data_IF_707101424336
#
_entry.id   IF_707101424336
#
_cell.length_a   1.000
_cell.length_b   1.000
_cell.length_c   1.000
_cell.angle_alpha   90.00
_cell.angle_beta   90.00
_cell.angle_gamma   90.00
#
_symmetry.space_group_name_H-M   'P 1'
#
loop_
_entity.id
_entity.type
_entity.pdbx_description
1 polymer ?
#
# COMPACT_ATOMS: atom_id res chain seq x y z
N UNK A 1 -15.86 13.65 -7.92
CA UNK A 1 -15.94 13.13 -8.75
C UNK A 1 -15.70 12.18 -7.63
N UNK A 2 -16.92 10.81 -7.55
CA UNK A 2 -16.82 9.77 -6.18
C UNK A 2 -16.40 8.70 -6.92
N UNK A 3 -15.60 8.03 -6.20
CA UNK A 3 -15.17 6.59 -6.87
C UNK A 3 -16.42 5.86 -7.51
N UNK A 4 -17.76 5.80 -6.94
CA UNK A 4 -18.93 4.80 -7.77
C UNK A 4 -19.00 5.77 -8.76
N UNK A 5 -18.30 6.49 -9.04
CA UNK A 5 -19.05 7.04 -10.80
C UNK A 5 -18.13 7.26 -11.84
N UNK A 6 -16.83 6.05 -11.47
CA UNK A 6 -16.07 5.67 -12.18
C UNK A 6 -16.35 4.48 -12.99
N UNK A 7 -16.23 4.24 -14.34
CA UNK A 7 -16.17 3.01 -15.00
C UNK A 7 -15.12 1.99 -14.23
N UNK A 8 -16.02 0.61 -14.08
CA UNK A 8 -14.94 -0.43 -13.49
C UNK A 8 -13.48 -0.15 -13.74
N UNK A 9 -13.23 0.01 -15.10
CA UNK A 9 -12.02 -0.26 -15.57
C UNK A 9 -11.07 0.94 -14.46
N UNK A 10 -11.60 2.25 -14.27
CA UNK A 10 -10.71 3.26 -13.55
C UNK A 10 -10.44 3.06 -12.30
N UNK A 11 -11.42 2.06 -11.90
CA UNK A 11 -11.25 1.79 -10.11
C UNK A 11 -10.04 0.71 -10.29
N UNK A 12 -9.08 1.62 -8.90
CA UNK A 12 -7.40 0.58 -9.18
C UNK A 12 -8.27 -1.21 -9.04
N UNK A 13 -8.94 -1.62 -8.07
CA UNK A 13 -9.10 -3.20 -8.01
C UNK A 13 -9.47 -3.66 -9.44
N UNK A 14 -10.08 -3.04 -10.09
CA UNK A 14 -10.50 -3.53 -11.41
C UNK A 14 -9.28 -3.43 -12.52
N UNK A 15 -8.42 -2.60 -12.22
CA UNK A 15 -7.56 -2.08 -13.78
C UNK A 15 -6.55 -3.16 -12.72
N UNK A 16 -6.29 -3.62 -12.03
CA UNK A 16 -5.42 -4.52 -11.42
C UNK A 16 -5.99 -5.90 -12.30
N UNK A 17 -7.54 -6.57 -12.32
CA UNK A 17 -7.74 -7.68 -12.62
C UNK A 17 -7.85 -7.72 -13.89
N UNK A 18 -7.80 -6.54 -14.32
CA UNK A 18 -7.81 -6.40 -16.06
C UNK A 18 -6.50 -6.50 -16.63
N UNK A 19 -5.46 -6.67 -15.94
CA UNK A 19 -4.21 -6.49 -15.95
C UNK A 19 -3.31 -5.61 -15.96
N UNK A 20 -3.88 -4.36 -15.75
CA UNK A 20 -3.20 -3.27 -15.65
C UNK A 20 -2.62 -2.76 -14.20
N UNK A 21 -2.02 -3.61 -13.49
CA UNK A 21 -1.40 -3.44 -12.01
C UNK A 21 -0.80 -2.59 -12.25
N UNK A 22 0.40 -2.30 -13.28
CA UNK A 22 1.29 -1.72 -13.23
C UNK A 22 1.42 -0.45 -13.61
N UNK A 23 -0.26 -0.10 -14.22
CA UNK A 23 -0.42 1.26 -14.11
C UNK A 23 -1.09 2.65 -12.92
N UNK A 24 -0.99 1.42 -11.81
CA UNK A 24 -1.62 2.14 -10.52
C UNK A 24 -0.37 3.06 -9.81
N UNK A 25 -0.84 4.19 -9.31
CA UNK A 25 0.13 5.29 -8.24
C UNK A 25 0.32 4.42 -7.22
N UNK A 26 1.31 4.68 -6.75
CA UNK A 26 1.57 4.47 -5.58
C UNK A 26 0.35 4.80 -4.11
N UNK A 27 -0.28 5.75 -4.87
CA UNK A 27 -1.51 6.06 -3.49
C UNK A 27 -2.76 4.98 -3.69
N UNK A 28 -2.82 4.75 -5.33
CA UNK A 28 -3.58 3.61 -5.24
C UNK A 28 -3.32 2.22 -4.63
N UNK A 29 -2.08 2.23 -4.81
CA UNK A 29 -1.74 0.69 -4.21
C UNK A 29 -1.61 0.84 -2.91
N UNK A 30 -1.46 1.80 -2.19
CA UNK A 30 -1.75 1.43 -0.67
C UNK A 30 -3.07 2.03 -0.23
N UNK A 31 -3.95 2.39 -1.05
CA UNK A 31 -5.44 2.66 -0.90
C UNK A 31 -6.16 0.85 -0.92
N UNK A 32 -5.57 0.28 -2.08
CA UNK A 32 -5.59 -1.32 -2.04
C UNK A 32 -5.43 -2.08 -0.75
N UNK A 33 -4.17 -2.16 -0.12
CA UNK A 33 -3.72 -2.55 1.06
C UNK A 33 -4.50 -2.17 2.11
N UNK A 34 -4.70 -1.08 2.48
CA UNK A 34 -5.50 -0.39 3.60
C UNK A 34 -6.94 -0.77 3.59
N UNK A 35 -7.56 -0.50 2.56
CA UNK A 35 -9.23 -1.12 1.92
C UNK A 35 -9.99 0.30 2.41
N UNK A 36 -9.26 0.77 3.14
CA UNK A 36 -10.67 1.98 3.48
C UNK A 36 -9.74 3.14 4.07
N UNK A 37 -10.63 4.30 3.71
CA UNK A 37 -10.27 5.58 4.29
C UNK A 37 -10.09 5.40 6.00
N UNK A 38 -10.63 6.96 6.06
CA UNK A 38 -10.62 7.59 7.14
C UNK A 38 -11.98 8.24 7.08
N UNK A 39 -13.02 8.72 8.20
CA UNK A 39 -13.96 9.62 8.61
C UNK A 39 -13.60 11.02 7.56
N UNK A 40 -14.43 11.52 6.24
CA UNK A 40 -14.15 12.38 5.90
C UNK A 40 -13.29 12.00 4.05
N UNK A 41 -12.54 10.85 4.42
CA UNK A 41 -11.32 10.77 3.50
C UNK A 41 -11.44 9.61 3.03
N UNK A 42 -11.68 9.29 1.26
CA UNK A 42 -11.03 7.89 0.59
C UNK A 42 -9.72 7.62 1.06
N UNK A 43 -9.73 5.94 1.02
CA UNK A 43 -8.50 5.10 1.05
C UNK A 43 -7.46 5.90 0.26
N UNK A 44 -7.69 6.57 -1.28
CA UNK A 44 -6.78 6.68 -2.02
C UNK A 44 -6.63 8.77 -1.43
N UNK A 45 -7.29 9.08 -0.85
CA UNK A 45 -6.89 10.23 -0.64
C UNK A 45 -6.04 10.09 0.98
N UNK A 46 -6.69 9.18 1.84
CA UNK A 46 -5.77 9.19 2.76
C UNK A 46 -4.14 8.79 2.50
N UNK A 47 -4.18 8.24 1.54
CA UNK A 47 -2.74 7.37 0.85
C UNK A 47 -2.13 8.61 0.33
N UNK A 48 -2.87 9.67 -0.06
CA UNK A 48 -2.23 10.78 -0.84
C UNK A 48 -1.49 11.50 0.13
N UNK A 49 -2.45 11.91 1.19
CA UNK A 49 -1.97 12.80 2.39
C UNK A 49 -0.77 11.98 3.07
N UNK A 50 -0.91 10.69 3.31
CA UNK A 50 0.87 10.39 4.16
C UNK A 50 1.60 9.94 3.08
N UNK A 51 1.32 10.22 2.11
CA UNK A 51 3.02 10.37 1.09
C UNK A 51 3.17 11.71 0.77
N UNK A 52 2.17 12.32 0.49
CA UNK A 52 2.90 14.07 0.53
C UNK A 52 3.03 14.21 1.96
N UNK A 53 3.04 13.95 3.13
CA UNK A 53 3.67 13.70 4.26
C UNK A 53 4.92 13.56 4.74
N UNK A 54 5.37 12.28 4.41
CA UNK A 54 6.29 11.64 4.21
C UNK A 54 7.65 11.85 2.96
N UNK A 55 7.27 12.09 2.14
CA UNK A 55 8.02 12.11 1.05
C UNK A 55 7.95 11.28 0.05
N UNK A 56 7.29 10.65 -0.15
CA UNK A 56 6.69 10.05 -1.48
C UNK A 56 6.80 8.28 -0.92
N UNK A 57 6.81 7.40 -1.73
CA UNK A 57 7.09 5.90 -1.21
C UNK A 57 7.93 5.94 -0.30
N UNK A 58 9.30 6.19 -0.73
CA UNK A 58 10.66 5.64 -0.43
C UNK A 58 10.81 6.99 0.94
N UNK A 59 10.30 7.33 1.13
CA UNK A 59 10.33 8.34 2.57
C UNK A 59 9.30 7.63 3.46
N UNK A 60 7.97 7.38 2.66
CA UNK A 60 6.86 6.21 3.91
C UNK A 60 8.10 5.07 4.33
N UNK A 61 8.73 4.24 3.64
CA UNK A 61 9.20 2.99 4.01
C UNK A 61 10.20 3.39 4.58
N UNK A 62 10.61 4.42 4.25
CA UNK A 62 12.38 4.84 5.51
C UNK A 62 12.07 4.99 6.65
N UNK A 63 10.59 5.25 7.28
CA UNK A 63 10.36 5.68 8.55
C UNK A 63 9.93 3.99 9.12
N UNK A 64 10.13 3.91 10.68
CA UNK A 64 9.32 2.93 11.48
C UNK A 64 7.98 3.20 11.78
N UNK A 65 7.29 1.85 12.96
CA UNK A 65 6.05 1.78 13.08
C UNK A 65 5.74 2.54 13.38
N UNK A 66 6.76 3.21 14.80
CA UNK A 66 6.50 4.23 15.36
C UNK A 66 5.66 5.56 14.61
N UNK A 67 6.19 5.81 13.63
CA UNK A 67 6.13 6.94 13.22
C UNK A 67 4.88 7.08 11.80
N UNK A 68 5.09 5.52 11.83
CA UNK A 68 3.42 5.39 11.01
C UNK A 68 2.25 5.54 11.73
N UNK A 69 2.38 5.09 13.11
CA UNK A 69 1.58 5.12 14.04
C UNK A 69 1.09 7.11 14.33
N UNK A 70 2.11 7.88 13.89
CA UNK A 70 1.78 9.02 14.21
C UNK A 70 0.94 9.75 13.19
N UNK A 71 1.14 9.71 12.06
CA UNK A 71 1.03 9.76 11.13
C UNK A 71 -1.07 9.82 10.80
N UNK A 72 -1.33 11.45 10.98
CA UNK A 72 -3.39 10.86 10.79
C UNK A 72 -3.96 9.92 9.68
N UNK A 73 -4.65 9.13 10.59
CA UNK A 73 -5.78 8.36 9.49
C UNK A 73 -4.70 6.87 9.75
N UNK A 74 -3.54 6.52 10.23
CA UNK A 74 -2.76 5.85 10.31
C UNK A 74 -2.94 5.12 11.68
N UNK A 75 -4.41 4.39 12.15
CA UNK A 75 -3.78 3.44 13.33
C UNK A 75 -3.53 2.27 12.88
N UNK A 76 -3.00 1.61 14.19
CA UNK A 76 -2.82 0.12 14.65
C UNK A 76 -2.65 -0.81 12.92
N UNK A 77 -3.82 -0.85 12.41
CA UNK A 77 -4.78 -1.76 11.66
C UNK A 77 -4.02 -1.45 10.12
N UNK A 78 -3.74 0.01 9.94
CA UNK A 78 -3.29 0.43 8.61
C UNK A 78 -1.50 -0.03 8.78
N UNK A 79 -1.28 0.45 9.70
CA UNK A 79 0.43 0.35 9.91
C UNK A 79 0.94 -1.11 10.28
N UNK A 80 -0.02 -1.99 11.05
CA UNK A 80 0.15 -3.23 10.98
C UNK A 80 0.19 -3.58 9.22
N UNK A 81 -0.86 -3.29 8.85
CA UNK A 81 -0.62 -3.98 7.26
C UNK A 81 0.72 -3.83 6.41
N UNK A 82 1.09 -2.42 6.57
CA UNK A 82 1.94 -2.09 6.17
C UNK A 82 3.20 -2.72 6.34
N UNK A 83 3.58 -2.73 7.50
CA UNK A 83 4.55 -3.16 8.18
C UNK A 83 4.59 -4.70 7.71
N UNK A 84 3.59 -5.63 7.41
CA UNK A 84 3.37 -6.86 7.30
C UNK A 84 3.44 -7.26 5.80
N UNK A 85 2.92 -6.47 5.00
CA UNK A 85 3.46 -6.46 3.61
C UNK A 85 4.56 -6.02 3.59
N UNK A 86 5.47 -5.44 4.32
CA UNK A 86 7.19 -5.15 3.51
C UNK A 86 7.77 -6.10 4.30
N UNK A 87 7.80 -6.99 5.83
CA UNK A 87 8.41 -7.98 5.98
C UNK A 87 8.29 -9.31 4.99
N UNK A 88 6.43 -9.29 5.13
CA UNK A 88 6.95 -10.49 3.31
C UNK A 88 7.21 -9.93 2.57
N UNK A 89 7.58 -9.51 2.04
CA UNK A 89 8.30 -8.88 0.91
C UNK A 89 9.93 -8.80 0.98
N UNK A 90 10.13 -9.12 1.94
CA UNK A 90 11.66 -9.01 2.83
C UNK A 90 11.98 -10.33 2.65
N UNK A 91 11.10 -11.26 3.75
CA UNK A 91 11.29 -12.87 3.33
C UNK A 91 11.18 -13.15 2.45
N UNK A 92 10.75 -12.79 1.40
CA UNK A 92 10.27 -13.66 0.09
C UNK A 92 11.31 -13.47 -0.94
N UNK A 93 11.77 -12.08 -1.05
CA UNK A 93 12.92 -11.68 -1.46
C UNK A 93 14.60 -12.31 -0.85
N UNK A 94 14.50 -12.39 0.85
CA UNK A 94 15.58 -12.69 1.18
C UNK A 94 15.50 -14.66 0.72
N UNK A 95 14.38 -15.25 0.94
CA UNK A 95 14.37 -16.61 0.37
C UNK A 95 14.90 -16.94 -1.04
N UNK A 96 14.66 -16.07 -1.95
CA UNK A 96 15.01 -15.93 -3.34
C UNK A 96 16.03 -15.94 -3.45
N UNK A 97 16.87 -15.11 -2.93
CA UNK A 97 18.19 -14.76 -2.45
C UNK A 97 19.19 -16.27 -1.99
N UNK A 98 18.53 -17.17 -1.28
CA UNK A 98 19.47 -18.09 -0.92
C UNK A 98 19.43 -18.91 -2.04
N UNK A 99 20.47 -19.72 -2.27
CA UNK A 99 20.81 -20.71 -2.82
C UNK A 99 19.98 -21.74 -2.61
N UNK A 100 19.29 -22.37 -3.65
CA UNK A 100 17.97 -23.77 -3.35
C UNK A 100 19.12 -24.76 -3.25
N UNK A 101 18.98 -25.64 -1.92
CA UNK A 101 19.22 -26.48 -1.38
C UNK A 101 18.50 -27.86 -2.23
N UNK A 102 19.24 -28.17 -3.19
CA UNK A 102 18.50 -29.39 -4.08
C UNK A 102 17.49 -30.28 -3.15
N UNK A 103 16.36 -29.83 -2.69
CA UNK A 103 16.09 -30.72 -1.99
C UNK A 103 15.45 -32.41 -2.46
N UNK A 104 15.59 -33.27 -1.82
CA UNK A 104 15.66 -34.84 -2.80
C UNK A 104 14.21 -34.86 -2.90
#
# INVERSE_FOLDING_TARGET
MRILDLSPEQRPRERLLAGHGESLADAELLAMLWGTGRQGQSAVELAQSVLGRTGGLAGLVALGLNDWLEQPGLGPAKAGQLWAAMELARRAQHTAERPRIASP
#
